data_IF_393144052258
#
_entry.id   IF_393144052258
#
_cell.length_a   1.000
_cell.length_b   1.000
_cell.length_c   1.000
_cell.angle_alpha   90.00
_cell.angle_beta   90.00
_cell.angle_gamma   90.00
#
_symmetry.space_group_name_H-M   'P 1'
#
loop_
_entity.id
_entity.type
_entity.pdbx_description
1 polymer ?
#
# COMPACT_ATOMS: atom_id res chain seq x y z
N UNK A 1 -10.16 17.32 -1.18
CA UNK A 1 -10.49 15.82 -0.57
C UNK A 1 -9.12 15.42 0.21
N UNK A 2 -9.67 14.90 1.77
CA UNK A 2 -8.67 14.49 2.73
C UNK A 2 -7.86 13.60 2.08
N UNK A 3 -6.57 13.51 2.34
CA UNK A 3 -5.55 12.57 1.37
C UNK A 3 -5.71 12.06 2.75
N UNK A 4 -5.83 10.52 2.68
CA UNK A 4 -5.46 9.46 3.82
C UNK A 4 -4.02 8.68 3.32
N UNK A 5 -3.42 8.76 4.59
CA UNK A 5 -1.97 7.95 4.47
C UNK A 5 -2.00 6.45 5.23
N UNK A 6 -1.55 5.59 4.49
CA UNK A 6 -1.23 4.29 5.00
C UNK A 6 -0.32 4.27 5.49
N UNK A 7 -0.26 3.81 6.71
CA UNK A 7 1.54 3.37 7.00
C UNK A 7 1.78 1.89 6.62
N UNK A 8 2.66 1.85 6.15
CA UNK A 8 3.49 0.87 5.40
C UNK A 8 4.78 0.25 5.84
N UNK A 9 5.31 0.73 7.39
CA UNK A 9 6.43 0.19 8.12
C UNK A 9 7.52 1.59 8.21
N UNK A 10 8.03 1.33 9.21
CA UNK A 10 8.97 2.49 9.74
C UNK A 10 9.66 3.60 9.51
N UNK A 11 7.79 4.39 9.51
CA UNK A 11 7.59 5.65 9.05
C UNK A 11 7.85 5.97 7.68
N UNK A 12 7.23 4.78 7.21
CA UNK A 12 6.99 5.44 5.66
C UNK A 12 5.39 5.15 5.39
N UNK A 13 4.92 5.65 4.40
CA UNK A 13 3.84 6.07 4.07
C UNK A 13 3.35 5.58 2.43
N UNK A 14 1.98 5.77 2.07
CA UNK A 14 1.16 5.60 0.84
C UNK A 14 -0.10 6.81 0.77
N UNK A 15 -0.49 7.16 -0.11
CA UNK A 15 -1.56 7.34 -0.44
C UNK A 15 -2.72 6.46 -0.96
N UNK A 16 -3.50 5.96 0.46
CA UNK A 16 -4.52 5.07 0.11
C UNK A 16 -5.15 4.57 -0.81
N UNK A 17 -5.73 6.19 -1.35
CA UNK A 17 -6.94 6.15 -2.43
C UNK A 17 -5.69 5.52 -3.97
N UNK A 18 -4.55 5.73 -3.80
CA UNK A 18 -4.45 4.99 -5.23
C UNK A 18 -3.52 4.04 -4.98
N UNK A 19 -3.98 3.10 -3.72
CA UNK A 19 -3.18 1.53 -4.10
C UNK A 19 -4.46 0.79 -5.09
N UNK A 20 -3.76 0.24 -6.00
CA UNK A 20 -4.57 -0.84 -6.65
C UNK A 20 -4.58 -2.56 -5.80
N UNK A 21 -3.36 -2.65 -5.50
CA UNK A 21 -3.29 -4.29 -4.87
C UNK A 21 -2.32 -4.17 -3.56
N UNK A 22 -2.87 -5.44 -2.87
CA UNK A 22 -1.59 -5.11 -1.52
C UNK A 22 -1.26 -6.95 -1.75
N UNK A 23 -0.04 -7.41 -2.08
CA UNK A 23 0.30 -9.15 -2.32
C UNK A 23 1.43 -9.42 -1.78
N UNK A 24 1.65 -10.72 -1.86
CA UNK A 24 2.36 -11.59 -0.95
C UNK A 24 4.19 -11.37 -2.38
N UNK A 25 5.39 -11.13 -1.97
CA UNK A 25 5.72 -11.43 -2.47
C UNK A 25 6.92 -12.96 -3.21
N UNK A 26 6.12 -14.11 -2.45
CA UNK A 26 6.79 -15.31 -2.49
C UNK A 26 6.39 -16.07 -4.07
N UNK A 27 5.75 -15.64 -4.98
CA UNK A 27 5.62 -16.19 -6.24
C UNK A 27 6.54 -15.57 -7.19
N UNK A 28 6.52 -16.58 -8.28
CA UNK A 28 7.41 -16.49 -9.23
C UNK A 28 7.31 -15.21 -9.90
N UNK A 29 6.19 -14.51 -10.28
CA UNK A 29 5.50 -13.57 -10.96
C UNK A 29 5.51 -12.31 -10.20
N UNK A 30 5.61 -12.30 -9.22
CA UNK A 30 5.88 -11.60 -7.66
C UNK A 30 7.39 -10.83 -8.07
N UNK A 31 8.41 -12.27 -8.08
CA UNK A 31 9.69 -11.81 -8.78
C UNK A 31 9.91 -11.18 -9.87
N UNK A 32 8.92 -11.27 -11.47
CA UNK A 32 9.15 -10.92 -12.71
C UNK A 32 8.59 -9.27 -11.94
N UNK A 33 7.56 -9.26 -11.27
CA UNK A 33 6.92 -8.16 -11.41
C UNK A 33 7.82 -6.56 -10.64
N UNK A 34 8.42 -7.15 -9.58
CA UNK A 34 9.94 -6.20 -8.94
C UNK A 34 10.93 -5.72 -10.08
N UNK A 35 11.48 -7.16 -10.71
CA UNK A 35 12.38 -6.90 -11.61
C UNK A 35 12.05 -5.56 -13.03
N UNK A 36 10.80 -6.26 -13.41
CA UNK A 36 9.77 -5.54 -14.54
C UNK A 36 9.71 -3.50 -13.78
N UNK A 37 9.79 -3.57 -12.90
CA UNK A 37 9.37 -2.09 -11.80
C UNK A 37 10.61 -1.92 -11.86
N UNK A 38 12.04 -2.40 -11.39
CA UNK A 38 12.88 -1.93 -11.11
C UNK A 38 13.78 -1.57 -12.54
N UNK A 39 13.46 -2.11 -13.50
CA UNK A 39 14.00 -1.95 -15.15
C UNK A 39 13.45 -0.40 -15.51
N UNK A 40 11.84 -0.58 -15.29
CA UNK A 40 11.15 0.88 -15.49
C UNK A 40 11.20 1.68 -14.53
N UNK A 41 11.91 2.04 -13.73
CA UNK A 41 12.51 3.05 -12.80
C UNK A 41 11.01 3.54 -12.07
N UNK A 42 9.91 2.16 -11.77
CA UNK A 42 8.87 2.34 -10.59
C UNK A 42 8.92 1.60 -9.62
N UNK A 43 10.22 1.42 -9.43
CA UNK A 43 10.44 0.31 -7.62
C UNK A 43 10.96 1.61 -6.81
N UNK A 44 9.70 1.51 -5.98
CA UNK A 44 10.34 2.04 -4.28
C UNK A 44 10.32 1.00 -3.56
N UNK A 45 11.54 1.22 -2.52
CA UNK A 45 11.95 -0.17 -1.57
C UNK A 45 11.53 1.15 -0.21
N UNK A 46 11.16 0.46 0.38
CA UNK A 46 10.44 0.89 1.75
C UNK A 46 10.91 -0.20 3.01
N UNK A 47 11.66 -1.24 2.79
CA UNK A 47 11.94 -2.53 3.38
C UNK A 47 13.13 -1.67 4.82
N UNK A 48 13.83 -0.88 4.21
CA UNK A 48 14.82 -0.69 5.60
C UNK A 48 16.28 -1.67 5.22
N UNK A 49 16.35 -2.00 4.60
CA UNK A 49 16.87 -3.34 4.35
C UNK A 49 16.67 -4.20 4.89
N UNK A 50 15.20 -4.90 5.15
CA UNK A 50 14.52 -5.91 5.54
C UNK A 50 14.40 -6.85 4.58
N UNK A 51 13.82 -8.19 4.84
CA UNK A 51 13.32 -8.93 3.81
C UNK A 51 11.99 -8.27 3.51
N UNK A 52 11.61 -8.59 2.41
CA UNK A 52 10.30 -8.05 1.73
C UNK A 52 9.33 -9.04 2.03
N UNK A 53 8.00 -8.66 2.88
CA UNK A 53 6.95 -9.50 3.10
C UNK A 53 5.84 -8.82 2.68
N UNK A 54 6.20 -7.53 1.58
CA UNK A 54 4.92 -6.95 1.24
C UNK A 54 5.54 -6.32 -0.03
N UNK A 55 4.30 -6.46 -1.74
CA UNK A 55 4.37 -5.66 -2.73
C UNK A 55 3.24 -5.06 -2.49
N UNK A 56 3.35 -3.70 -2.60
CA UNK A 56 1.87 -2.25 -2.79
C UNK A 56 1.91 -2.20 -4.38
N UNK A 57 1.18 -2.33 -5.27
CA UNK A 57 0.77 -1.91 -6.23
C UNK A 57 -0.15 -0.55 -6.55
N UNK A 58 0.23 0.74 -6.75
CA UNK A 58 -0.22 2.13 -7.36
C UNK A 58 -1.10 1.64 -8.54
N UNK A 59 -1.81 2.54 -8.73
CA UNK A 59 -2.61 3.19 -10.33
C UNK A 59 -1.18 3.50 -11.15
N UNK A 60 -0.81 4.48 -10.49
CA UNK A 60 0.45 4.85 -11.59
C UNK A 60 1.79 3.89 -11.94
N UNK A 61 1.14 2.36 -11.38
CA UNK A 61 2.16 1.20 -12.13
C UNK A 61 3.40 1.41 -11.21
N UNK A 62 3.16 1.99 -9.84
CA UNK A 62 4.56 1.93 -9.08
C UNK A 62 4.64 0.94 -8.13
N UNK A 63 5.76 -0.19 -7.87
CA UNK A 63 5.82 -0.94 -7.18
C UNK A 63 6.25 -0.55 -6.04
N UNK A 64 6.17 -1.16 -4.92
CA UNK A 64 6.46 -0.65 -3.25
C UNK A 64 6.50 -1.56 -2.53
N UNK A 65 7.89 -1.57 -2.30
CA UNK A 65 8.31 -2.82 -1.35
C UNK A 65 8.41 -2.39 0.38
N UNK A 66 7.83 -3.14 1.03
CA UNK A 66 7.84 -3.64 2.15
C UNK A 66 8.03 -3.94 2.90
N UNK A 67 9.07 -4.65 4.25
CA UNK A 67 8.75 -5.33 5.28
C UNK A 67 7.78 -5.30 6.54
N UNK A 68 6.69 -5.00 6.27
CA UNK A 68 5.56 -5.03 6.96
C UNK A 68 4.34 -6.43 5.67
N UNK A 69 3.89 -7.18 7.04
CA UNK A 69 2.87 -8.24 6.25
C UNK A 69 2.52 -7.86 5.40
N UNK A 70 1.90 -8.50 4.28
CA UNK A 70 0.69 -8.06 3.23
C UNK A 70 -0.79 -7.81 3.95
N UNK A 71 -0.93 -8.64 4.45
CA UNK A 71 -2.55 -8.68 5.82
C UNK A 71 -2.64 -7.68 6.65
N UNK A 72 -1.29 -7.30 7.44
CA UNK A 72 -1.27 -6.13 8.43
C UNK A 72 -1.85 -4.58 7.23
N UNK A 73 -0.63 -4.54 6.18
CA UNK A 73 -1.51 -3.57 5.64
C UNK A 73 -2.77 -3.62 5.38
N UNK A 74 -3.25 -5.21 4.51
CA UNK A 74 -4.60 -4.58 4.40
C UNK A 74 -5.59 -4.44 5.37
N UNK A 75 -5.24 -4.79 6.53
CA UNK A 75 -5.91 -4.80 8.01
C UNK A 75 -6.14 -3.50 7.97
N UNK A 76 -4.45 -2.30 8.04
CA UNK A 76 -4.75 -0.95 7.87
C UNK A 76 -5.51 -0.41 7.35
N UNK A 77 -5.46 -1.02 5.65
CA UNK A 77 -6.03 0.05 4.53
C UNK A 77 -7.63 0.12 4.94
N UNK A 78 -8.48 -1.30 5.47
CA UNK A 78 -9.69 -1.33 5.30
C UNK A 78 -9.71 -0.59 6.91
N UNK A 79 -9.58 -0.88 8.05
CA UNK A 79 -10.08 0.75 9.79
C UNK A 79 -9.60 1.62 8.61
N UNK A 80 -8.67 2.32 8.18
CA UNK A 80 -8.67 3.38 7.60
C UNK A 80 -9.73 4.30 6.98
N UNK A 81 -10.13 3.15 6.37
CA UNK A 81 -11.05 3.75 5.41
C UNK A 81 -12.75 3.49 6.05
N UNK A 82 -12.64 2.10 7.12
CA UNK A 82 -14.14 2.38 7.61
C UNK A 82 -14.25 3.53 8.49
N UNK A 83 -13.19 4.68 9.26
CA UNK A 83 -12.90 5.60 9.61
C UNK A 83 -13.94 6.97 9.03
N UNK A 84 -14.22 6.78 7.66
CA UNK A 84 -14.43 7.89 6.43
C UNK A 84 -15.97 7.47 6.25
N UNK A 85 -16.17 6.73 6.06
CA UNK A 85 -17.65 6.41 5.58
C UNK A 85 -18.69 6.83 6.45
N UNK A 86 -18.50 6.60 7.94
CA UNK A 86 -19.17 7.35 8.93
C UNK A 86 -19.64 8.88 9.27
N UNK A 87 -18.56 9.62 8.51
CA UNK A 87 -18.10 10.95 8.80
C UNK A 87 -19.61 11.67 8.22
N UNK A 88 -19.77 11.22 7.03
CA UNK A 88 -20.59 11.80 5.87
C UNK A 88 -21.72 11.97 6.34
N UNK A 89 -22.44 10.46 6.83
CA UNK A 89 -23.83 10.24 7.31
C UNK A 89 -24.14 11.35 8.21
N UNK A 90 -23.16 12.00 9.19
CA UNK A 90 -23.63 12.29 10.63
C UNK A 90 -23.51 14.11 10.08
N UNK A 91 -23.40 14.68 9.08
CA UNK A 91 -23.12 15.95 9.04
C UNK A 91 -24.35 16.63 7.98
N UNK A 92 -25.57 15.25 7.43
CA UNK A 92 -26.43 15.92 6.55
C UNK A 92 -27.51 15.80 7.32
N UNK A 93 -27.78 15.98 8.59
CA UNK A 93 -29.13 15.35 9.47
C UNK A 93 -29.30 16.60 10.63
N UNK A 94 -28.42 17.72 10.21
CA UNK A 94 -28.34 18.57 11.20
C UNK A 94 -28.77 20.10 10.23
#
# INVERSE_FOLDING_TARGET
MDTTLLNIGFGNTVVASRIVAIVTPSSAPMKRLKEDAKEGKRLIDATQGRRTRSIIITDSNHVILSAIQAETISQRFVTGFEFREDKKKTLETK
#
